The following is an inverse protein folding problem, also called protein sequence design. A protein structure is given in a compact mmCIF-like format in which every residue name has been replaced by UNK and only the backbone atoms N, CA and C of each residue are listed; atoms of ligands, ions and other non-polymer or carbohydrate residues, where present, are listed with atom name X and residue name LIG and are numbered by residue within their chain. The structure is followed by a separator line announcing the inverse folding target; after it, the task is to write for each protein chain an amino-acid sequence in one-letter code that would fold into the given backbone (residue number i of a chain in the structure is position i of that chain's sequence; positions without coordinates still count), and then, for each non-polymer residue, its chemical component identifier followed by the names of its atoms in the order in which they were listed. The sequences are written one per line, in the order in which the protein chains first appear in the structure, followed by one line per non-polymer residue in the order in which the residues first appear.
data_IF_472087597656
#
_entry.id   IF_472087597656
#
_cell.length_a   1.000
_cell.length_b   1.000
_cell.length_c   1.000
_cell.angle_alpha   90.00
_cell.angle_beta   90.00
_cell.angle_gamma   90.00
#
_symmetry.space_group_name_H-M   'P 1'
#
loop_
_entity.id
_entity.type
_entity.pdbx_description
1 polymer ?
#
# COMPACT_ATOMS: atom_id res chain seq x y z
N UNK A 1 0.58 3.76 59.24
CA UNK A 1 0.92 2.33 59.67
C UNK A 1 1.39 1.57 58.37
N UNK A 2 2.26 1.37 58.33
CA UNK A 2 3.13 -0.02 57.32
C UNK A 2 2.88 0.27 55.82
N UNK A 3 4.44 0.51 55.09
CA UNK A 3 5.36 0.14 55.77
C UNK A 3 5.89 -1.06 54.68
N UNK A 4 6.31 -0.75 53.38
CA UNK A 4 6.96 -2.15 52.64
C UNK A 4 7.67 -1.40 51.63
N UNK A 5 8.80 -0.65 51.18
CA UNK A 5 10.07 -2.00 51.74
C UNK A 5 10.83 -1.94 50.24
N UNK A 6 11.35 -1.02 49.49
CA UNK A 6 12.40 -1.26 48.84
C UNK A 6 13.73 -1.87 49.13
N UNK A 7 14.62 -3.19 48.72
CA UNK A 7 15.41 -3.39 48.23
C UNK A 7 16.23 -3.50 46.99
N UNK A 8 17.25 -2.64 46.85
CA UNK A 8 18.28 -2.88 45.68
C UNK A 8 18.89 -4.45 45.39
N UNK A 9 18.54 -4.82 44.50
CA UNK A 9 19.90 -5.96 43.99
C UNK A 9 21.13 -5.38 42.87
N UNK A 10 22.10 -5.19 43.97
CA UNK A 10 23.62 -4.86 43.02
C UNK A 10 24.14 -6.00 42.71
N UNK A 11 25.02 -5.70 41.87
CA UNK A 11 26.07 -6.69 41.23
C UNK A 11 25.92 -7.33 39.80
N UNK A 12 26.47 -7.65 38.94
CA UNK A 12 27.91 -7.81 38.44
C UNK A 12 28.64 -7.03 37.46
N UNK A 13 29.71 -6.68 37.46
CA UNK A 13 30.13 -5.61 36.11
C UNK A 13 31.50 -6.59 36.09
N UNK A 14 31.56 -7.41 35.29
CA UNK A 14 32.69 -7.82 34.43
C UNK A 14 33.37 -7.04 34.02
N UNK A 15 35.16 -6.31 34.12
CA UNK A 15 35.45 -5.89 33.06
C UNK A 15 36.23 -6.85 32.39
N UNK A 16 36.62 -6.75 31.10
CA UNK A 16 37.49 -7.61 30.40
C UNK A 16 38.73 -6.58 30.22
N UNK A 17 39.94 -7.14 30.50
CA UNK A 17 41.16 -6.38 30.26
C UNK A 17 41.84 -6.78 28.47
N UNK A 18 42.76 -5.44 28.10
CA UNK A 18 43.20 -5.43 26.83
C UNK A 18 44.71 -6.75 27.01
N UNK A 19 44.15 -7.31 26.17
CA UNK A 19 45.65 -8.18 25.73
C UNK A 19 46.27 -8.05 24.74
N UNK A 20 47.90 -7.64 25.52
CA UNK A 20 48.75 -6.99 24.94
C UNK A 20 49.62 -8.02 23.35
N UNK A 21 50.26 -7.38 22.34
CA UNK A 21 51.12 -7.19 21.79
C UNK A 21 51.69 -8.74 21.48
N UNK A 22 51.88 -8.97 20.44
CA UNK A 22 52.24 -10.36 19.29
C UNK A 22 53.22 -9.07 18.51
N UNK A 23 54.83 -9.22 18.10
CA UNK A 23 55.85 -9.46 17.52
C UNK A 23 55.90 -9.90 16.38
N UNK A 24 56.97 -8.79 15.28
CA UNK A 24 57.51 -9.63 14.01
C UNK A 24 57.71 -11.35 13.69
N UNK A 25 57.37 -11.61 12.94
CA UNK A 25 58.06 -13.03 12.07
C UNK A 25 57.48 -13.01 10.37
N UNK A 26 58.94 -12.67 10.06
CA UNK A 26 59.09 -13.61 8.95
C UNK A 26 58.97 -13.49 7.60
N UNK A 27 58.93 -13.23 6.43
CA UNK A 27 58.82 -13.33 5.19
C UNK A 27 59.48 -14.75 4.85
N UNK A 28 59.17 -15.39 4.02
CA UNK A 28 59.63 -16.57 3.25
C UNK A 28 59.00 -16.25 1.62
N UNK A 29 59.93 -15.50 0.85
CA UNK A 29 59.97 -15.89 -0.50
C UNK A 29 58.94 -17.30 -1.01
N UNK A 30 58.72 -17.19 -1.93
CA UNK A 30 58.26 -18.17 -2.15
C UNK A 30 57.20 -18.32 -3.73
N UNK A 31 57.30 -18.35 -4.53
CA UNK A 31 56.38 -18.83 -5.88
C UNK A 31 55.87 -18.49 -6.65
N UNK A 32 55.98 -17.65 -7.81
CA UNK A 32 54.87 -17.32 -8.60
C UNK A 32 54.28 -18.46 -9.71
N UNK A 33 53.22 -19.84 -8.97
CA UNK A 33 52.75 -20.07 -10.01
C UNK A 33 51.34 -20.38 -9.76
N UNK A 34 50.80 -19.92 -8.72
CA UNK A 34 49.18 -20.21 -7.89
C UNK A 34 48.48 -19.30 -8.93
N UNK A 35 48.08 -19.32 -10.23
CA UNK A 35 47.31 -18.39 -10.67
C UNK A 35 45.96 -19.61 -10.74
N UNK A 36 45.10 -19.17 -9.01
CA UNK A 36 44.06 -20.00 -9.14
C UNK A 36 42.70 -19.20 -9.69
N UNK A 37 42.31 -19.42 -11.08
CA UNK A 37 41.25 -18.77 -11.15
C UNK A 37 39.72 -18.81 -9.89
N UNK A 38 40.08 -17.46 -9.78
CA UNK A 38 39.08 -16.82 -8.91
C UNK A 38 37.44 -17.05 -9.51
N UNK A 39 36.90 -17.63 -9.40
CA UNK A 39 35.44 -17.64 -9.67
C UNK A 39 34.71 -16.63 -10.10
N UNK A 40 34.50 -15.81 -11.28
CA UNK A 40 34.05 -15.15 -12.35
C UNK A 40 32.68 -14.80 -11.12
N UNK A 41 32.71 -14.04 -10.50
CA UNK A 41 30.88 -13.29 -9.77
C UNK A 41 30.09 -13.31 -11.25
N UNK A 42 29.20 -14.08 -11.26
CA UNK A 42 28.16 -13.87 -12.24
C UNK A 42 27.85 -12.66 -12.49
N UNK A 43 28.23 -12.06 -13.66
CA UNK A 43 27.81 -10.41 -14.22
C UNK A 43 26.56 -10.22 -13.83
N UNK A 44 26.00 -9.35 -12.73
CA UNK A 44 24.92 -8.92 -12.41
C UNK A 44 24.33 -8.30 -13.79
N UNK A 45 23.64 -9.00 -14.74
CA UNK A 45 22.66 -8.91 -15.46
C UNK A 45 21.82 -7.06 -15.44
N UNK A 46 22.38 -6.58 -16.28
CA UNK A 46 22.48 -4.96 -16.31
C UNK A 46 20.34 -5.00 -16.56
N UNK A 47 19.99 -4.80 -15.88
CA UNK A 47 18.40 -4.30 -16.01
C UNK A 47 18.60 -3.21 -17.00
N UNK A 48 17.53 -2.82 -18.06
CA UNK A 48 17.12 -1.76 -19.10
C UNK A 48 16.40 -0.49 -17.74
N UNK A 49 16.75 0.71 -18.68
CA UNK A 49 16.23 1.20 -17.72
C UNK A 49 14.91 1.62 -17.12
N UNK A 50 13.92 0.90 -17.79
CA UNK A 50 12.52 0.92 -17.50
C UNK A 50 12.78 -0.20 -16.44
N UNK A 51 13.33 -1.50 -16.19
CA UNK A 51 13.23 -2.38 -15.42
C UNK A 51 13.93 -2.07 -14.08
N UNK A 52 14.96 -1.33 -14.23
CA UNK A 52 15.49 -0.76 -13.22
C UNK A 52 14.11 0.36 -12.24
N UNK A 53 13.56 1.65 -12.33
CA UNK A 53 12.56 1.96 -12.04
C UNK A 53 11.62 1.70 -11.99
N UNK A 54 11.07 0.22 -12.08
CA UNK A 54 10.27 -0.76 -11.40
C UNK A 54 10.41 -1.35 -10.43
N UNK A 55 11.78 -2.05 -10.70
CA UNK A 55 12.71 -2.40 -9.77
C UNK A 55 13.01 -1.99 -8.46
N UNK A 56 12.69 -0.89 -8.76
CA UNK A 56 12.84 0.66 -7.52
C UNK A 56 11.80 0.48 -6.57
N UNK A 57 10.71 0.68 -7.87
CA UNK A 57 9.14 0.74 -6.63
C UNK A 57 8.78 -0.34 -5.97
N UNK A 58 9.04 -1.54 -7.05
CA UNK A 58 8.66 -3.32 -6.09
C UNK A 58 9.36 -2.89 -4.98
N UNK A 59 10.52 -2.37 -4.63
CA UNK A 59 11.36 -2.71 -3.40
C UNK A 59 11.14 -1.42 -2.95
N UNK A 60 10.73 -0.87 -2.73
CA UNK A 60 9.70 0.43 -2.39
C UNK A 60 8.47 0.32 -1.57
N UNK A 61 7.81 -0.51 -2.52
CA UNK A 61 6.18 -1.13 -1.91
C UNK A 61 6.10 -2.10 -0.82
N UNK A 62 7.45 -2.97 -1.01
CA UNK A 62 7.61 -3.98 -0.10
C UNK A 62 8.27 -2.96 1.04
N UNK A 63 9.32 -2.08 1.63
CA UNK A 63 9.77 -1.31 2.65
C UNK A 63 8.07 -0.61 3.00
N UNK A 64 7.04 0.11 2.72
CA UNK A 64 6.18 0.38 2.82
C UNK A 64 4.93 0.19 3.43
N UNK A 65 4.93 -1.55 2.83
CA UNK A 65 4.02 -2.23 3.66
C UNK A 65 4.25 -2.97 4.54
N UNK A 66 5.61 -2.97 4.96
CA UNK A 66 6.22 -3.41 6.33
C UNK A 66 6.88 -2.08 7.53
N UNK A 67 6.51 -1.01 7.31
CA UNK A 67 7.35 0.26 8.09
C UNK A 67 6.59 1.62 7.50
N UNK A 68 6.09 2.18 8.73
CA UNK A 68 5.62 3.42 8.30
C UNK A 68 6.68 4.69 7.14
N UNK A 69 6.09 5.47 6.85
CA UNK A 69 6.56 6.21 5.57
C UNK A 69 7.76 6.69 6.49
N UNK A 70 7.57 7.69 7.91
CA UNK A 70 8.52 8.40 8.04
C UNK A 70 9.93 7.45 8.74
N UNK A 71 10.10 6.07 8.77
CA UNK A 71 10.65 5.17 9.09
C UNK A 71 11.44 4.96 7.86
N UNK A 72 11.09 4.78 6.59
CA UNK A 72 11.62 4.47 5.90
C UNK A 72 12.53 5.97 4.85
N UNK A 73 14.17 5.67 4.91
CA UNK A 73 14.84 6.51 4.70
C UNK A 73 15.32 5.97 2.66
N UNK A 74 16.04 7.08 1.97
CA UNK A 74 16.05 6.79 0.36
C UNK A 74 17.16 6.19 0.85
N UNK A 75 18.15 5.97 1.51
CA UNK A 75 19.37 4.95 1.49
C UNK A 75 18.69 3.23 1.91
N UNK A 76 17.84 3.24 2.50
CA UNK A 76 17.03 2.22 2.80
C UNK A 76 15.85 1.63 1.46
N UNK A 77 15.44 2.42 1.01
CA UNK A 77 15.22 2.18 -0.94
C UNK A 77 15.82 1.87 -1.71
N UNK A 78 17.54 2.48 -1.62
CA UNK A 78 18.26 2.71 -2.26
C UNK A 78 19.08 0.85 -2.47
N UNK A 79 19.22 0.73 -1.29
CA UNK A 79 19.77 -1.13 -0.46
C UNK A 79 18.65 -1.72 -0.69
N UNK A 80 17.36 -1.95 -0.70
CA UNK A 80 16.27 -3.04 -0.87
C UNK A 80 16.41 -2.60 -2.69
N UNK A 81 16.64 -2.41 -3.22
CA UNK A 81 16.34 -2.13 -4.69
C UNK A 81 17.58 -2.58 -5.22
N UNK A 82 18.75 -3.12 -4.21
CA UNK A 82 20.27 -2.93 -4.98
C UNK A 82 20.96 -1.75 -5.94
N UNK A 83 20.45 -0.61 -5.63
CA UNK A 83 20.80 0.81 -6.42
C UNK A 83 21.50 2.02 -5.53
N UNK A 84 21.89 2.94 -6.04
CA UNK A 84 22.87 3.86 -5.05
C UNK A 84 22.01 4.80 -4.87
N UNK A 85 22.25 5.58 -3.88
CA UNK A 85 21.31 6.53 -3.41
C UNK A 85 21.10 7.59 -5.19
N UNK A 86 21.86 7.93 -5.20
CA UNK A 86 21.99 9.30 -6.41
C UNK A 86 20.91 8.95 -7.53
N UNK A 87 20.89 7.46 -7.84
CA UNK A 87 19.75 7.04 -8.81
C UNK A 87 18.41 7.06 -8.07
N UNK A 88 17.92 7.03 -7.10
CA UNK A 88 17.02 7.14 -6.29
C UNK A 88 16.20 8.45 -6.86
N UNK A 89 17.24 9.75 -6.72
CA UNK A 89 16.98 11.39 -6.91
C UNK A 89 16.80 11.16 -8.24
N UNK A 90 17.75 10.47 -8.72
CA UNK A 90 17.46 10.70 -10.24
C UNK A 90 16.35 10.69 -10.87
N UNK A 91 15.83 9.54 -10.84
CA UNK A 91 14.62 8.84 -11.23
C UNK A 91 13.44 9.24 -10.61
N UNK A 92 13.45 10.09 -9.25
CA UNK A 92 11.90 10.18 -8.19
C UNK A 92 12.25 11.26 -7.93
N UNK A 93 13.60 11.86 -7.68
CA UNK A 93 13.91 13.44 -7.17
C UNK A 93 13.44 12.88 -5.29
N UNK A 94 13.65 11.95 -4.67
CA UNK A 94 13.75 11.34 -3.22
C UNK A 94 12.77 10.53 -2.96
N UNK A 95 12.58 10.26 -2.04
CA UNK A 95 11.87 9.66 -0.93
C UNK A 95 10.39 10.26 -1.61
N UNK A 96 9.96 11.18 -1.03
CA UNK A 96 8.43 11.98 -1.68
C UNK A 96 8.09 11.49 -2.97
N UNK A 97 9.14 11.54 -4.24
CA UNK A 97 8.45 10.84 -5.13
C UNK A 97 8.54 9.60 -5.63
N UNK A 98 9.26 8.82 -5.34
CA UNK A 98 9.54 7.50 -4.63
C UNK A 98 7.86 6.97 -4.13
N UNK A 99 7.65 7.24 -3.07
CA UNK A 99 6.21 7.04 -2.60
C UNK A 99 4.91 7.49 -3.55
N UNK A 100 5.01 8.85 -3.88
CA UNK A 100 3.66 9.03 -4.88
C UNK A 100 3.41 7.91 -5.85
N UNK A 101 4.79 7.80 -7.08
CA UNK A 101 4.90 6.71 -7.74
C UNK A 101 4.21 5.30 -7.39
N UNK A 102 4.79 4.47 -6.23
CA UNK A 102 4.13 3.41 -5.66
C UNK A 102 2.77 3.33 -5.20
N UNK A 103 2.11 4.38 -4.51
CA UNK A 103 1.07 4.98 -4.68
C UNK A 103 0.04 5.00 -5.57
N UNK A 104 0.26 5.46 -6.84
CA UNK A 104 -0.12 5.63 -8.25
C UNK A 104 -0.20 3.96 -8.70
N UNK A 105 1.06 3.42 -8.46
CA UNK A 105 0.88 1.77 -9.11
C UNK A 105 -0.07 1.16 -8.20
N UNK A 106 -0.22 1.51 -7.03
CA UNK A 106 -1.18 0.94 -6.02
C UNK A 106 -2.28 0.80 -6.27
N UNK A 107 -2.75 2.23 -6.53
CA UNK A 107 -4.69 2.65 -6.77
C UNK A 107 -4.48 2.67 -8.15
N UNK A 108 -3.72 2.34 -9.22
CA UNK A 108 -4.19 1.31 -10.80
C UNK A 108 -3.88 0.23 -10.51
N UNK A 109 -3.19 -0.84 -9.44
CA UNK A 109 -3.83 -2.18 -9.64
C UNK A 109 -5.02 -2.40 -8.65
N UNK A 110 -5.33 -1.51 -8.14
CA UNK A 110 -6.82 -1.82 -6.98
C UNK A 110 -7.90 -1.34 -8.18
N UNK A 111 -7.96 -0.43 -9.36
CA UNK A 111 -9.18 -0.54 -9.96
C UNK A 111 -8.76 -1.29 -11.03
N UNK A 112 -8.05 -1.52 -11.74
CA UNK A 112 -7.36 -2.59 -12.70
C UNK A 112 -8.36 -3.89 -12.04
N UNK A 113 -8.30 -4.29 -10.69
CA UNK A 113 -8.80 -5.36 -9.92
C UNK A 113 -10.17 -5.53 -9.92
N UNK A 114 -10.76 -4.13 -9.72
CA UNK A 114 -12.05 -3.55 -9.83
C UNK A 114 -12.86 -4.04 -10.73
N UNK A 115 -11.90 -3.54 -12.04
CA UNK A 115 -12.50 -3.62 -13.36
C UNK A 115 -13.18 -5.01 -14.12
N UNK A 116 -11.77 -5.43 -13.89
CA UNK A 116 -11.55 -6.84 -13.96
C UNK A 116 -12.49 -7.97 -13.40
N UNK A 117 -12.92 -7.68 -12.48
CA UNK A 117 -13.84 -8.65 -11.18
C UNK A 117 -15.54 -7.98 -11.70
N UNK A 118 -15.48 -7.04 -12.16
CA UNK A 118 -17.28 -6.15 -12.68
C UNK A 118 -17.07 -6.80 -14.34
N UNK A 119 -16.10 -6.88 -14.82
CA UNK A 119 -16.35 -7.82 -16.27
C UNK A 119 -16.32 -9.31 -16.10
N UNK A 120 -15.60 -9.79 -15.26
CA UNK A 120 -16.18 -11.33 -15.25
C UNK A 120 -17.15 -11.72 -14.62
N UNK A 121 -18.07 -10.57 -13.70
CA UNK A 121 -19.04 -11.19 -12.95
C UNK A 121 -20.25 -10.07 -13.39
N UNK A 122 -20.86 -9.58 -14.44
CA UNK A 122 -21.66 -8.35 -14.95
C UNK A 122 -22.85 -8.42 -14.00
N UNK A 123 -23.73 -9.74 -13.71
CA UNK A 123 -24.46 -9.29 -12.72
C UNK A 123 -24.57 -9.28 -11.57
N UNK A 124 -23.03 -9.39 -11.25
CA UNK A 124 -23.11 -8.63 -9.61
C UNK A 124 -21.82 -8.00 -9.42
N UNK A 125 -21.73 -7.32 -10.38
CA UNK A 125 -20.15 -6.42 -10.45
C UNK A 125 -20.30 -5.87 -9.20
N UNK A 126 -21.09 -5.17 -8.74
CA UNK A 126 -20.51 -4.12 -7.77
C UNK A 126 -20.36 -4.97 -6.75
N UNK A 127 -20.80 -6.59 -6.01
CA UNK A 127 -20.18 -7.21 -4.73
C UNK A 127 -19.14 -8.12 -5.48
N UNK A 128 -18.29 -8.49 -6.58
CA UNK A 128 -17.29 -8.76 -7.21
C UNK A 128 -16.09 -7.52 -7.26
N UNK A 129 -16.65 -6.60 -7.19
CA UNK A 129 -15.88 -5.06 -7.40
C UNK A 129 -15.25 -4.71 -5.91
N UNK A 130 -16.32 -5.23 -5.10
CA UNK A 130 -16.04 -5.26 -3.83
C UNK A 130 -14.89 -6.28 -3.05
N UNK A 131 -15.44 -7.45 -3.44
CA UNK A 131 -14.27 -8.31 -3.30
C UNK A 131 -13.03 -8.07 -3.94
N UNK A 132 -12.98 -8.02 -4.91
CA UNK A 132 -11.37 -7.69 -5.63
C UNK A 132 -11.09 -6.40 -5.05
N UNK A 133 -11.34 -5.39 -4.13
CA UNK A 133 -11.18 -4.51 -3.31
C UNK A 133 -10.54 -4.88 -1.71
N UNK A 134 -11.50 -5.79 -1.59
CA UNK A 134 -10.94 -6.74 0.25
C UNK A 134 -9.82 -7.47 -0.16
N UNK A 135 -10.02 -8.33 -1.45
CA UNK A 135 -8.23 -9.19 -1.60
C UNK A 135 -7.50 -8.28 -1.52
N UNK A 136 -7.52 -7.40 -2.23
CA UNK A 136 -5.87 -6.25 -2.51
C UNK A 136 -5.91 -5.50 -1.13
N UNK A 137 -6.70 -5.28 -0.54
CA UNK A 137 -5.90 -4.32 0.92
C UNK A 137 -5.47 -5.62 1.68
N UNK A 138 -6.49 -6.63 1.75
CA UNK A 138 -6.06 -7.95 2.15
C UNK A 138 -4.68 -8.08 2.24
N UNK A 139 -4.46 -8.56 0.87
CA UNK A 139 -3.15 -9.15 0.24
C UNK A 139 -1.99 -7.38 0.47
N UNK A 140 -2.20 -6.45 0.74
CA UNK A 140 -1.30 -5.38 0.87
C UNK A 140 -1.70 -4.66 2.03
N UNK A 141 -1.89 -4.84 3.50
CA UNK A 141 -2.67 -4.10 4.78
C UNK A 141 -2.25 -3.21 4.76
N UNK A 142 -0.53 -2.84 4.80
CA UNK A 142 -0.06 -2.21 5.64
C UNK A 142 0.04 -0.58 4.21
N UNK A 143 0.27 -1.40 3.17
CA UNK A 143 0.48 -0.15 2.30
C UNK A 143 -1.09 0.76 2.02
N UNK A 144 -1.71 -0.25 2.01
CA UNK A 144 -3.18 1.06 1.89
C UNK A 144 -3.52 2.05 3.34
N UNK A 145 -3.18 1.57 4.31
CA UNK A 145 -3.40 1.74 5.31
C UNK A 145 -2.48 2.80 5.87
N UNK A 146 -1.10 3.09 5.65
CA UNK A 146 -0.15 3.75 5.34
C UNK A 146 -0.43 5.05 4.74
N UNK A 147 -0.80 4.73 3.51
CA UNK A 147 -1.77 5.44 2.06
C UNK A 147 -2.34 6.05 2.86
N UNK A 148 -3.56 5.98 3.16
CA UNK A 148 -4.44 6.38 3.88
C UNK A 148 -4.20 7.27 5.08
N UNK A 149 -3.32 6.89 5.98
CA UNK A 149 -3.17 7.57 6.89
C UNK A 149 -2.30 8.95 6.94
N UNK A 150 -1.62 9.28 6.33
CA UNK A 150 -0.80 9.76 5.64
C UNK A 150 -1.07 11.29 4.65
N UNK A 151 -2.48 11.46 4.80
CA UNK A 151 -3.37 12.39 3.45
C UNK A 151 -2.74 13.92 4.02
N UNK A 152 -1.35 13.87 3.70
CA UNK A 152 -0.72 15.23 3.56
C UNK A 152 0.74 14.99 3.18
N UNK A 153 1.67 14.53 3.15
CA UNK A 153 3.21 13.80 3.05
C UNK A 153 3.81 14.32 2.38
N UNK A 154 3.33 14.88 0.83
CA UNK A 154 4.08 15.49 0.21
C UNK A 154 3.96 16.73 -1.02
N UNK A 155 3.59 17.80 0.18
CA UNK A 155 2.41 19.07 -0.30
C UNK A 155 1.28 18.95 -0.87
N UNK A 156 0.52 18.02 -0.70
CA UNK A 156 -1.01 17.68 -0.94
C UNK A 156 -1.10 16.77 -2.65
N UNK A 157 0.24 16.69 -2.81
CA UNK A 157 0.66 15.18 -3.67
C UNK A 157 -0.10 14.17 -3.73
N UNK A 158 0.05 13.09 -2.69
CA UNK A 158 -0.39 12.22 -2.35
C UNK A 158 -2.50 12.00 -2.38
N UNK A 159 -2.66 13.53 -1.83
CA UNK A 159 -4.08 13.85 -1.87
C UNK A 159 -4.58 13.55 -3.12
N UNK A 160 -3.81 14.35 -3.74
CA UNK A 160 -4.19 14.53 -5.20
C UNK A 160 -4.46 13.11 -5.93
N UNK A 161 -3.40 12.38 -5.75
CA UNK A 161 -2.94 10.50 -6.17
C UNK A 161 -4.65 9.88 -5.89
N UNK A 162 -4.92 10.32 -4.41
CA UNK A 162 -5.72 9.74 -3.59
C UNK A 162 -7.31 10.29 -4.24
N UNK A 163 -7.96 10.91 -4.62
CA UNK A 163 -8.82 11.84 -4.89
C UNK A 163 -8.73 11.31 -6.74
N UNK A 164 -7.61 11.25 -7.24
CA UNK A 164 -7.85 10.43 -9.01
C UNK A 164 -7.98 9.24 -8.71
N UNK A 165 -7.83 8.62 -7.91
CA UNK A 165 -8.00 6.74 -7.76
C UNK A 165 -9.37 6.65 -7.30
N UNK A 166 -10.28 7.80 -6.52
CA UNK A 166 -11.62 7.67 -6.01
C UNK A 166 -12.37 7.94 -7.48
N UNK A 167 -12.11 9.04 -8.38
CA UNK A 167 -12.48 9.57 -9.28
C UNK A 167 -13.01 8.29 -10.63
N UNK A 168 -11.72 7.48 -10.69
CA UNK A 168 -11.79 6.31 -11.70
C UNK A 168 -12.96 4.93 -11.10
N UNK A 169 -12.65 5.04 -9.48
CA UNK A 169 -13.44 4.18 -9.13
C UNK A 169 -14.85 4.25 -9.23
N UNK A 170 -15.39 6.05 -9.04
CA UNK A 170 -16.13 6.62 -9.40
C UNK A 170 -16.82 6.68 -10.56
N UNK A 171 -15.93 6.13 -11.44
CA UNK A 171 -16.30 6.23 -13.05
C UNK A 171 -16.34 4.48 -13.06
N UNK A 172 -15.95 3.65 -12.51
CA UNK A 172 -16.60 2.33 -12.96
C UNK A 172 -17.95 2.14 -12.48
N UNK A 173 -18.51 2.88 -10.95
CA UNK A 173 -19.45 2.34 -10.43
C UNK A 173 -20.48 2.97 -11.56
N UNK A 174 -20.14 4.39 -12.11
CA UNK A 174 -21.61 4.88 -13.15
C UNK A 174 -21.66 4.19 -14.20
N UNK A 175 -20.43 3.67 -14.33
CA UNK A 175 -20.71 2.38 -15.83
C UNK A 175 -21.60 1.55 -15.30
N UNK A 176 -21.14 0.90 -14.18
CA UNK A 176 -22.38 -0.50 -13.23
C UNK A 176 -23.38 -0.01 -13.54
N UNK A 177 -23.67 1.15 -13.43
CA UNK A 177 -25.01 1.85 -13.58
C UNK A 177 -25.41 2.27 -14.40
N UNK A 178 -24.75 2.02 -15.28
CA UNK A 178 -25.05 2.65 -16.76
C UNK A 178 -25.94 4.04 -16.47
N UNK A 179 -25.23 4.83 -15.93
CA UNK A 179 -25.93 5.95 -15.90
C UNK A 179 -24.88 7.43 -16.42
N UNK A 180 -25.49 8.40 -17.06
CA UNK A 180 -24.84 9.41 -17.45
C UNK A 180 -24.74 10.07 -16.03
N UNK A 181 -22.97 10.90 -16.29
CA UNK A 181 -22.62 11.15 -14.91
C UNK A 181 -23.30 12.65 -13.94
N UNK A 182 -24.65 12.92 -14.87
CA UNK A 182 -25.03 14.47 -15.26
C UNK A 182 -25.58 15.05 -13.23
N UNK A 183 -26.16 13.22 -12.43
CA UNK A 183 -26.56 14.22 -10.81
C UNK A 183 -24.97 14.45 -10.11
N UNK A 184 -25.45 16.00 -9.68
CA UNK A 184 -24.26 15.83 -8.74
C UNK A 184 -24.70 15.36 -7.29
N UNK A 185 -25.73 15.15 -6.96
CA UNK A 185 -26.60 14.35 -6.04
C UNK A 185 -26.31 12.83 -5.76
N UNK A 186 -25.86 12.00 -6.93
CA UNK A 186 -25.89 11.04 -7.39
C UNK A 186 -24.45 10.73 -7.11
N UNK A 187 -23.53 11.57 -7.44
CA UNK A 187 -21.98 11.72 -7.39
C UNK A 187 -21.52 11.98 -6.19
N UNK A 188 -22.61 12.74 -5.74
CA UNK A 188 -21.86 13.18 -4.06
C UNK A 188 -22.23 11.91 -3.14
N UNK A 189 -23.15 10.88 -3.62
CA UNK A 189 -23.43 9.99 -2.40
C UNK A 189 -22.64 8.91 -2.92
N UNK A 190 -22.35 8.38 -4.02
CA UNK A 190 -21.16 7.43 -4.47
C UNK A 190 -20.03 7.71 -3.83
N UNK A 191 -19.25 9.23 -4.11
CA UNK A 191 -18.07 9.57 -3.37
C UNK A 191 -18.68 9.70 -1.67
N UNK A 192 -19.33 9.47 -0.99
CA UNK A 192 -19.33 9.92 0.55
C UNK A 192 -19.78 7.83 0.82
N UNK A 193 -20.00 7.48 -0.62
CA UNK A 193 -20.15 5.23 0.11
C UNK A 193 -18.50 5.03 -0.15
N UNK A 194 -17.63 5.36 -1.04
CA UNK A 194 -16.73 5.05 -1.38
C UNK A 194 -15.66 5.40 -0.42
N UNK A 195 -15.80 6.30 0.37
CA UNK A 195 -15.26 6.72 1.91
C UNK A 195 -15.43 5.96 2.94
N UNK A 196 -16.99 5.62 3.26
CA UNK A 196 -17.26 4.59 3.73
C UNK A 196 -16.72 3.13 3.72
N UNK A 197 -16.86 2.87 2.40
CA UNK A 197 -15.90 1.43 2.06
C UNK A 197 -14.55 1.55 2.52
N UNK A 198 -13.83 2.77 2.06
CA UNK A 198 -12.34 2.21 2.34
C UNK A 198 -12.14 2.83 4.07
N UNK A 199 -12.96 3.56 4.59
CA UNK A 199 -12.89 3.46 5.80
C UNK A 199 -13.35 2.39 6.77
N UNK A 200 -14.45 1.43 6.44
CA UNK A 200 -15.11 0.21 6.97
C UNK A 200 -13.64 -0.71 6.36
N UNK A 201 -13.30 -0.43 5.43
CA UNK A 201 -11.57 -1.43 4.95
C UNK A 201 -10.62 -1.39 5.80
N UNK A 202 -10.16 -0.43 6.39
CA UNK A 202 -9.34 0.14 7.21
C UNK A 202 -9.72 -0.21 8.32
N UNK A 203 -10.86 -0.11 8.97
CA UNK A 203 -11.57 -0.44 10.20
C UNK A 203 -11.18 -1.92 10.48
N UNK A 204 -11.38 -3.00 9.31
CA UNK A 204 -11.24 -4.14 9.14
C UNK A 204 -10.20 -4.73 9.41
N UNK A 205 -9.25 -3.89 8.74
CA UNK A 205 -7.74 -4.64 8.48
C UNK A 205 -7.20 -4.35 10.17
N UNK A 206 -7.38 -3.31 10.87
CA UNK A 206 -7.11 -3.20 12.08
C UNK A 206 -7.52 -4.46 13.08
N UNK A 207 -8.53 -4.27 13.28
CA UNK A 207 -9.66 -4.43 14.21
C UNK A 207 -9.87 -6.43 13.79
N UNK A 208 -10.20 -6.56 12.87
CA UNK A 208 -10.89 -7.77 12.23
C UNK A 208 -11.98 -7.93 12.91
N UNK A 209 -12.73 -6.66 13.14
CA UNK A 209 -14.12 -6.47 12.81
C UNK A 209 -14.77 -5.26 12.57
N UNK A 210 -15.86 -5.42 11.90
CA UNK A 210 -16.56 -6.89 11.53
C UNK A 210 -16.09 -7.46 10.55
N UNK A 211 -16.39 -8.81 10.68
CA UNK A 211 -15.70 -9.58 9.36
C UNK A 211 -16.08 -8.95 8.01
N UNK A 212 -14.93 -9.56 7.20
CA UNK A 212 -14.59 -9.47 5.76
C UNK A 212 -16.53 -9.84 5.22
N UNK A 213 -16.93 -10.90 5.66
CA UNK A 213 -18.26 -11.48 4.87
C UNK A 213 -19.60 -10.33 5.50
N UNK A 214 -18.89 -10.05 6.35
CA UNK A 214 -20.32 -9.23 7.13
C UNK A 214 -20.26 -7.39 6.17
N UNK A 215 -19.21 -7.23 5.90
CA UNK A 215 -18.74 -6.30 5.19
C UNK A 215 -19.12 -6.18 3.78
N UNK A 216 -18.90 -7.41 3.42
CA UNK A 216 -19.78 -7.57 1.71
C UNK A 216 -20.31 -7.89 1.51
N UNK A 217 -21.31 -8.15 2.58
CA UNK A 217 -22.93 -8.20 2.83
C UNK A 217 -23.70 -6.64 3.01
N UNK A 218 -23.16 -6.38 4.13
CA UNK A 218 -23.37 -4.87 4.40
C UNK A 218 -23.53 -3.71 3.64
N UNK A 219 -22.12 -3.49 2.84
CA UNK A 219 -22.11 -2.44 1.87
C UNK A 219 -22.38 -2.00 0.77
N UNK A 220 -23.41 -3.19 0.22
CA UNK A 220 -23.94 -3.04 -1.10
C UNK A 220 -25.10 -2.80 -0.21
N UNK A 221 -25.76 -3.06 0.84
CA UNK A 221 -27.46 -3.07 1.41
C UNK A 221 -27.31 -1.08 1.95
N UNK A 222 -26.07 -0.68 2.16
CA UNK A 222 -26.24 1.02 2.14
C UNK A 222 -26.46 1.59 1.60
N UNK A 223 -25.54 1.20 0.16
CA UNK A 223 -25.26 1.75 -1.04
C UNK A 223 -27.05 2.09 -1.57
N UNK A 224 -27.64 1.00 -1.74
CA UNK A 224 -28.80 0.70 -1.75
C UNK A 224 -29.98 1.36 -1.23
N UNK A 225 -29.83 1.68 0.28
CA UNK A 225 -30.28 2.61 1.67
C UNK A 225 -30.14 4.22 1.53
N UNK A 226 -28.98 4.81 1.06
CA UNK A 226 -28.79 5.81 0.56
C UNK A 226 -29.11 6.39 -0.93
N UNK A 227 -29.16 5.64 -1.86
CA UNK A 227 -29.35 5.67 -2.90
C UNK A 227 -31.19 5.78 -3.03
N UNK A 228 -31.79 4.72 -2.05
CA UNK A 228 -32.90 4.90 -1.98
C UNK A 228 -34.15 6.22 -0.94
N UNK A 229 -33.01 6.59 0.08
CA UNK A 229 -33.33 7.64 0.28
C UNK A 229 -33.35 9.33 -0.64
N UNK A 230 -32.24 9.14 -1.46
CA UNK A 230 -31.45 9.96 -2.35
C UNK A 230 -32.84 10.22 -3.51
N UNK A 231 -33.14 9.03 -3.79
CA UNK A 231 -33.95 9.44 -4.84
C UNK A 231 -35.28 9.49 -4.50
N UNK A 232 -35.24 10.21 -3.30
CA UNK A 232 -36.82 11.09 -3.07
C UNK A 232 -36.34 12.35 -3.44
N UNK A 233 -35.42 12.46 -3.51
CA UNK A 233 -34.75 14.31 -3.92
C UNK A 233 -34.39 14.70 -5.20
N UNK A 234 -33.73 13.41 -6.08
CA UNK A 234 -33.04 13.56 -7.28
C UNK A 234 -33.87 12.91 -8.09
N UNK A 235 -34.03 13.06 -9.37
CA UNK A 235 -34.86 12.19 -10.60
C UNK A 235 -33.55 11.06 -11.44
N UNK A 236 -32.09 11.74 -11.61
CA UNK A 236 -31.36 11.16 -11.98
C UNK A 236 -30.98 9.98 -10.66
N UNK A 237 -30.58 9.97 -9.63
CA UNK A 237 -30.47 8.87 -8.37
C UNK A 237 -31.81 7.91 -8.78
N UNK A 238 -33.59 8.39 -8.58
CA UNK A 238 -34.77 7.62 -8.91
C UNK A 238 -34.11 6.73 -10.20
N UNK A 239 -33.64 7.03 -11.42
CA UNK A 239 -33.74 6.49 -12.24
C UNK A 239 -32.27 5.23 -12.60
N UNK A 240 -31.26 5.37 -11.41
CA UNK A 240 -30.43 4.45 -11.49
C UNK A 240 -30.38 3.45 -10.26
N UNK A 241 -31.09 3.60 -9.66
CA UNK A 241 -31.92 2.66 -7.94
C UNK A 241 -32.24 1.37 -8.92
N UNK A 242 -33.23 0.92 -9.86
CA UNK A 242 -33.58 -0.15 -9.84
C UNK A 242 -32.27 -0.87 -11.41
N UNK A 243 -31.21 -0.38 -11.52
CA UNK A 243 -29.91 -0.96 -11.83
C UNK A 243 -28.77 -1.67 -10.89
N UNK A 244 -29.03 -1.45 -9.49
CA UNK A 244 -27.85 -2.20 -8.82
C UNK A 244 -28.34 -3.41 -8.72
N UNK A 245 -27.87 -4.29 -8.80
CA UNK A 245 -27.36 -6.09 -8.73
C UNK A 245 -27.18 -6.08 -7.50
N UNK A 246 -28.62 -5.95 -6.63
CA UNK A 246 -28.87 -6.28 -5.60
C UNK A 246 -30.19 -7.10 -5.28
N UNK A 247 -29.40 -8.28 -4.86
CA UNK A 247 -31.42 -9.29 -4.61
C UNK A 247 -32.31 -8.64 -3.87
N UNK A 248 -33.43 -8.54 -4.13
CA UNK A 248 -34.66 -7.91 -3.46
C UNK A 248 -34.97 -8.86 -2.31
N UNK A 249 -34.87 -8.50 -0.77
CA UNK A 249 -35.41 -9.37 0.15
C UNK A 249 -36.55 -9.46 -0.05
#
# INVERSE_FOLDING_TARGET
MSGFGLEPCREGVAAIQPATVYRDAVRPSGDPSDNEERPARPARRRLAPGDRRQALINSALKLFNTRLYEEVSVDDIAAAAGMSRPLVYHYYGGKAGVFITALRQTGDDVVAAISEAAVEDPDNWLTAGLAAFFDHIQANPIGLTALLRHGSLAGGEDRQVLDEIRDQVLTLILAGLDSPSDSAVLQSVLRGWIAMVETMGREWLRRGEPTREELETLLPELLRAVLGTAAWHDAGVAAVLPRLPLKRR
#
